data_IF_850487786398
#
_entry.id   IF_850487786398
#
_cell.length_a   1.000
_cell.length_b   1.000
_cell.length_c   1.000
_cell.angle_alpha   90.00
_cell.angle_beta   90.00
_cell.angle_gamma   90.00
#
_symmetry.space_group_name_H-M   'P 1'
#
loop_
_entity.id
_entity.type
_entity.pdbx_description
1 polymer ?
#
# COMPACT_ATOMS: atom_id res chain seq x y z
N UNK A 1 -56.06 -10.05 22.24
CA UNK A 1 -55.08 -9.37 22.90
C UNK A 1 -53.46 -10.95 22.74
N UNK A 2 -53.51 -10.98 22.22
CA UNK A 2 -52.01 -11.60 21.87
C UNK A 2 -50.17 -11.01 22.12
N UNK A 3 -49.65 -11.91 22.67
CA UNK A 3 -48.25 -11.20 22.85
C UNK A 3 -47.30 -11.01 21.50
N UNK A 4 -46.41 -10.30 21.61
CA UNK A 4 -45.80 -10.11 20.37
C UNK A 4 -44.64 -11.42 21.02
N UNK A 5 -43.67 -12.12 19.99
CA UNK A 5 -42.78 -12.77 20.04
C UNK A 5 -41.49 -11.83 20.36
N UNK A 6 -40.87 -11.63 21.77
CA UNK A 6 -39.27 -11.82 22.27
C UNK A 6 -38.38 -11.66 21.27
N UNK A 7 -37.70 -10.48 20.85
CA UNK A 7 -36.68 -10.34 20.06
C UNK A 7 -35.74 -11.59 20.09
N UNK A 8 -35.37 -12.11 19.26
CA UNK A 8 -34.76 -13.51 19.37
C UNK A 8 -33.10 -12.60 19.44
N UNK A 9 -32.29 -13.17 20.94
CA UNK A 9 -30.80 -12.71 20.88
C UNK A 9 -30.26 -12.60 19.76
N UNK A 10 -30.16 -12.15 18.73
CA UNK A 10 -28.93 -12.22 17.73
C UNK A 10 -27.67 -13.26 18.19
N UNK A 11 -27.25 -14.18 18.09
CA UNK A 11 -26.31 -14.88 18.31
C UNK A 11 -25.25 -14.35 17.69
N UNK A 12 -24.16 -13.79 18.68
CA UNK A 12 -23.30 -13.07 19.02
C UNK A 12 -22.13 -13.84 18.69
N UNK A 13 -22.11 -14.88 17.91
CA UNK A 13 -20.66 -15.87 17.90
C UNK A 13 -20.14 -14.88 16.97
N UNK A 14 -18.54 -15.22 17.86
CA UNK A 14 -17.53 -13.88 16.88
C UNK A 14 -17.41 -14.94 15.25
N UNK A 15 -17.22 -13.59 14.60
CA UNK A 15 -17.30 -13.99 13.43
C UNK A 15 -15.81 -14.56 13.11
N UNK A 16 -15.28 -15.83 12.34
CA UNK A 16 -14.08 -15.99 12.39
C UNK A 16 -13.21 -15.28 11.83
N UNK A 17 -11.84 -15.23 12.65
CA UNK A 17 -10.85 -14.31 11.75
C UNK A 17 -10.72 -14.61 10.73
N UNK A 18 -10.83 -13.82 9.32
CA UNK A 18 -10.57 -13.92 8.17
C UNK A 18 -9.44 -14.27 7.91
N UNK A 19 -8.64 -14.88 7.41
CA UNK A 19 -7.57 -15.32 7.08
C UNK A 19 -6.91 -14.62 5.96
N UNK A 20 -5.89 -13.68 6.02
CA UNK A 20 -5.79 -12.65 5.03
C UNK A 20 -5.35 -13.21 3.59
N UNK A 21 -6.11 -13.33 2.77
CA UNK A 21 -6.00 -13.85 1.12
C UNK A 21 -4.94 -13.03 0.57
N UNK A 22 -4.30 -13.67 -0.03
CA UNK A 22 -2.64 -12.87 -0.77
C UNK A 22 -3.25 -12.09 -1.92
N UNK A 23 -3.30 -11.05 -2.14
CA UNK A 23 -3.87 -10.31 -3.28
C UNK A 23 -2.94 -9.61 -4.11
N UNK A 24 -3.00 -9.79 -4.96
CA UNK A 24 -1.82 -9.09 -5.95
C UNK A 24 -2.68 -8.00 -6.12
N UNK A 25 -2.15 -6.68 -6.85
CA UNK A 25 -2.24 -5.43 -6.81
C UNK A 25 -1.32 -5.03 -7.99
N UNK A 26 -2.10 -4.29 -8.86
CA UNK A 26 -1.52 -3.40 -10.53
C UNK A 26 -0.76 -2.35 -9.82
N UNK A 27 0.07 -1.44 -10.36
CA UNK A 27 0.10 -0.01 -10.13
C UNK A 27 0.51 -0.20 -11.65
N UNK A 28 0.07 1.32 -12.07
CA UNK A 28 0.35 1.79 -13.53
C UNK A 28 -0.12 2.58 -13.73
N UNK A 29 0.51 3.39 -15.19
CA UNK A 29 0.34 4.79 -15.60
C UNK A 29 0.07 4.80 -16.92
N UNK A 30 0.17 6.10 -17.65
CA UNK A 30 -0.10 5.56 -19.21
C UNK A 30 1.40 5.13 -19.80
N UNK A 31 2.18 5.49 -19.97
CA UNK A 31 3.77 4.95 -20.22
C UNK A 31 4.30 3.86 -19.40
N UNK A 32 4.20 3.83 -18.30
CA UNK A 32 4.37 2.47 -17.55
C UNK A 32 5.74 3.25 -17.12
N UNK A 33 6.57 4.26 -17.30
CA UNK A 33 8.01 4.47 -16.99
C UNK A 33 8.26 5.88 -15.89
N UNK A 34 6.98 6.91 -15.53
CA UNK A 34 7.13 7.78 -14.18
C UNK A 34 6.30 7.62 -12.83
N UNK A 35 5.52 8.01 -13.15
CA UNK A 35 4.41 7.71 -12.37
C UNK A 35 4.60 6.46 -11.29
N UNK A 36 3.51 5.33 -12.01
CA UNK A 36 3.86 4.49 -11.37
C UNK A 36 5.06 3.79 -10.81
N UNK A 37 6.25 4.08 -11.53
CA UNK A 37 7.74 3.78 -10.89
C UNK A 37 8.07 4.37 -9.77
N UNK A 38 7.58 5.38 -10.00
CA UNK A 38 8.08 6.27 -8.42
C UNK A 38 6.96 5.65 -7.37
N UNK A 39 5.55 5.56 -7.35
CA UNK A 39 4.90 5.14 -6.31
C UNK A 39 5.26 3.90 -6.07
N UNK A 40 5.64 2.85 -7.21
CA UNK A 40 6.52 1.56 -6.43
C UNK A 40 7.49 1.75 -5.60
N UNK A 41 8.64 2.63 -6.13
CA UNK A 41 10.14 3.18 -5.35
C UNK A 41 9.56 3.82 -4.11
N UNK A 42 8.11 4.33 -3.58
CA UNK A 42 8.83 4.79 -2.76
C UNK A 42 7.99 3.69 -1.64
N UNK A 43 7.02 3.11 -2.07
CA UNK A 43 6.71 1.84 -1.30
C UNK A 43 7.94 1.07 -1.20
N UNK A 44 8.94 0.81 -1.95
CA UNK A 44 9.62 0.21 -1.61
C UNK A 44 11.09 0.54 -0.34
N UNK A 45 11.35 1.82 -0.63
CA UNK A 45 12.03 2.68 0.66
C UNK A 45 11.35 2.66 1.59
N UNK A 46 10.09 2.62 1.83
CA UNK A 46 9.27 3.08 3.13
C UNK A 46 8.69 1.62 3.98
N UNK A 47 8.43 0.43 2.81
CA UNK A 47 7.95 -0.44 3.69
C UNK A 47 8.42 -1.73 3.46
N UNK A 48 9.70 -1.89 2.55
CA UNK A 48 10.92 -2.89 2.14
C UNK A 48 11.97 -2.55 2.82
N UNK A 49 12.27 -1.28 3.36
CA UNK A 49 13.71 -0.65 3.84
C UNK A 49 14.03 -0.32 3.05
N UNK A 50 14.27 -0.64 1.62
CA UNK A 50 15.50 -0.31 0.54
C UNK A 50 15.72 1.20 0.50
N UNK A 51 16.98 1.76 0.23
CA UNK A 51 17.51 2.59 0.32
C UNK A 51 16.92 3.35 -1.22
N UNK A 52 16.85 4.43 -1.62
CA UNK A 52 16.09 4.83 -3.06
C UNK A 52 17.14 4.93 -4.09
N UNK A 53 18.32 4.47 -3.81
CA UNK A 53 19.15 3.60 -5.15
C UNK A 53 18.56 2.18 -5.02
N UNK A 54 18.75 1.41 -3.87
CA UNK A 54 18.67 0.05 -4.25
C UNK A 54 17.03 -0.07 -4.85
N UNK A 55 16.06 0.50 -4.70
CA UNK A 55 14.52 0.67 -4.82
C UNK A 55 14.63 0.95 -5.98
N UNK A 56 15.25 1.46 -7.10
CA UNK A 56 15.24 2.78 -8.19
C UNK A 56 16.30 1.20 -8.96
N UNK A 57 17.36 0.83 -8.40
CA UNK A 57 18.03 -0.64 -8.99
C UNK A 57 17.18 -1.58 -9.62
N UNK A 58 16.32 -2.36 -8.27
CA UNK A 58 15.79 -2.91 -8.41
C UNK A 58 14.16 -3.11 -9.47
N UNK A 59 13.74 -2.03 -9.29
CA UNK A 59 12.42 -1.70 -10.08
C UNK A 59 13.43 -1.82 -11.73
N UNK A 60 14.29 -0.79 -12.14
CA UNK A 60 15.02 -0.91 -13.56
C UNK A 60 15.33 -2.23 -13.93
N UNK A 61 15.69 -3.02 -13.16
CA UNK A 61 16.38 -4.20 -13.51
C UNK A 61 15.05 -5.47 -13.86
N UNK A 62 13.75 -5.25 -13.16
CA UNK A 62 12.65 -5.73 -14.10
C UNK A 62 11.67 -5.32 -14.46
N UNK A 63 11.82 -3.17 -15.03
CA UNK A 63 11.38 -2.47 -16.02
C UNK A 63 12.29 -1.90 -16.55
N UNK A 64 12.91 -2.48 -17.56
CA UNK A 64 13.51 -1.47 -18.44
C UNK A 64 13.06 -0.91 -18.99
N UNK A 65 13.09 0.85 -18.72
CA UNK A 65 13.05 2.03 -18.97
C UNK A 65 11.82 2.68 -17.57
N UNK A 66 12.01 2.37 -16.90
CA UNK A 66 12.17 3.03 -15.34
C UNK A 66 12.71 4.14 -15.84
N UNK A 67 11.97 5.19 -15.60
CA UNK A 67 12.81 6.55 -15.56
C UNK A 67 11.56 7.64 -15.04
N UNK A 68 11.16 7.68 -13.55
CA UNK A 68 10.41 8.28 -12.56
C UNK A 68 11.15 10.41 -12.91
N UNK A 69 10.37 10.80 -13.15
CA UNK A 69 10.45 12.56 -13.66
C UNK A 69 11.30 12.51 -12.12
N UNK A 70 12.60 13.71 -12.12
CA UNK A 70 13.05 14.37 -10.79
C UNK A 70 12.21 15.17 -10.02
N UNK A 71 11.32 15.46 -10.55
CA UNK A 71 10.30 16.25 -9.04
C UNK A 71 9.34 14.86 -8.26
N UNK A 72 9.26 14.04 -8.91
CA UNK A 72 9.10 12.86 -8.25
C UNK A 72 9.99 11.85 -6.89
N UNK A 73 11.55 12.19 -7.48
CA UNK A 73 12.51 11.59 -6.99
C UNK A 73 12.79 12.48 -5.23
N UNK A 74 12.39 14.23 -5.67
CA UNK A 74 12.42 15.05 -4.54
C UNK A 74 11.40 14.71 -3.47
N UNK A 75 9.91 14.55 -4.08
CA UNK A 75 9.08 14.17 -3.51
C UNK A 75 9.13 12.49 -2.84
N UNK A 76 9.96 11.76 -3.00
CA UNK A 76 10.28 10.52 -2.52
C UNK A 76 10.94 10.49 -1.05
N UNK A 77 12.11 11.63 -1.64
CA UNK A 77 13.11 11.99 -0.66
C UNK A 77 12.20 12.51 0.79
N UNK A 78 11.54 13.54 0.29
CA UNK A 78 10.73 14.17 1.16
C UNK A 78 9.71 13.43 1.94
N UNK A 79 9.21 12.15 1.55
CA UNK A 79 7.75 11.61 1.88
C UNK A 79 9.11 10.74 3.09
N UNK A 80 10.21 10.06 2.44
CA UNK A 80 10.84 8.97 3.45
C UNK A 80 11.00 9.83 4.79
N UNK A 81 11.26 11.21 4.94
CA UNK A 81 11.66 12.28 6.63
C UNK A 81 10.48 11.89 7.08
N UNK A 82 9.05 11.78 6.40
CA UNK A 82 7.65 12.11 7.65
C UNK A 82 7.64 11.15 8.17
N UNK A 83 7.59 11.10 9.56
CA UNK A 83 7.14 10.09 10.31
C UNK A 83 5.92 9.74 10.73
N UNK A 84 5.07 10.52 10.94
CA UNK A 84 3.50 10.48 10.82
C UNK A 84 3.19 9.05 10.64
N UNK A 85 3.58 8.55 9.37
CA UNK A 85 2.92 7.22 8.47
C UNK A 85 3.75 5.63 9.01
N UNK A 86 4.85 6.27 9.49
CA UNK A 86 5.69 4.93 10.23
C UNK A 86 5.19 4.30 11.28
N UNK A 87 3.97 5.25 11.92
CA UNK A 87 3.48 5.23 13.31
C UNK A 87 2.13 4.53 13.26
N UNK A 88 1.96 4.90 12.47
CA UNK A 88 0.28 4.86 12.59
C UNK A 88 -0.09 3.47 11.24
N UNK A 89 0.79 3.14 10.60
CA UNK A 89 0.22 2.29 9.60
C UNK A 89 -0.71 2.94 8.26
N UNK A 90 -0.46 2.17 6.99
CA UNK A 90 -1.47 2.56 6.10
C UNK A 90 -2.58 2.68 5.98
N UNK A 91 -3.07 2.22 6.80
CA UNK A 91 -4.24 1.53 7.13
C UNK A 91 -5.16 1.37 8.99
N UNK A 92 -5.86 2.30 9.38
CA UNK A 92 -6.62 2.28 10.16
C UNK A 92 -8.18 2.08 9.69
#
# INVERSE_FOLDING_TARGET
MQARPTRQRRDLRPRPRRIPRRRHLLVHCGAGKSRSVAIVVAYLCRYAGMSLSEALGFVSARRPGACPAPCFIEAIKRWMKLDELATTGPRR
#
